data_IF_970893059964
#
_entry.id   IF_970893059964
#
_cell.length_a   1.000
_cell.length_b   1.000
_cell.length_c   1.000
_cell.angle_alpha   90.00
_cell.angle_beta   90.00
_cell.angle_gamma   90.00
#
_symmetry.space_group_name_H-M   'P 1'
#
loop_
_entity.id
_entity.type
_entity.pdbx_description
1 polymer ?
#
# COMPACT_ATOMS: atom_id res chain seq x y z
N UNK A 1 25.62 -22.30 -19.82
CA UNK A 1 24.12 -21.60 -20.37
C UNK A 1 23.28 -21.20 -19.37
N UNK A 2 22.70 -21.23 -18.21
CA UNK A 2 21.69 -21.04 -17.43
C UNK A 2 21.86 -19.86 -16.99
N UNK A 3 23.23 -19.25 -16.37
CA UNK A 3 23.37 -18.21 -15.53
C UNK A 3 23.20 -17.03 -16.63
N UNK A 4 23.37 -17.27 -17.79
CA UNK A 4 23.46 -15.93 -18.85
C UNK A 4 21.69 -15.78 -19.04
N UNK A 5 21.14 -16.89 -19.34
CA UNK A 5 19.54 -17.06 -19.63
C UNK A 5 18.97 -16.29 -17.85
N UNK A 6 19.58 -16.63 -17.05
CA UNK A 6 18.79 -15.89 -15.15
C UNK A 6 18.96 -14.70 -15.56
N UNK A 7 20.43 -13.99 -15.62
CA UNK A 7 20.68 -12.87 -15.78
C UNK A 7 20.05 -12.26 -16.86
N UNK A 8 19.41 -12.32 -17.80
CA UNK A 8 18.65 -11.77 -19.27
C UNK A 8 16.94 -11.85 -18.57
N UNK A 9 16.88 -12.61 -17.97
CA UNK A 9 15.37 -12.61 -17.42
C UNK A 9 14.96 -11.19 -16.13
N UNK A 10 16.23 -11.83 -15.40
CA UNK A 10 16.02 -10.76 -14.32
C UNK A 10 16.21 -9.29 -14.65
N UNK A 11 17.56 -9.37 -15.57
CA UNK A 11 17.19 -7.59 -16.56
C UNK A 11 15.49 -7.39 -17.50
N UNK A 12 15.62 -8.14 -18.06
CA UNK A 12 13.75 -8.45 -18.43
C UNK A 12 12.87 -7.93 -17.17
N UNK A 13 13.13 -8.64 -16.24
CA UNK A 13 12.15 -8.25 -15.21
C UNK A 13 11.86 -7.02 -14.94
N UNK A 14 13.14 -6.63 -14.41
CA UNK A 14 13.30 -5.22 -13.94
C UNK A 14 13.20 -4.44 -14.42
N UNK A 15 13.32 -4.13 -15.92
CA UNK A 15 13.10 -3.26 -16.92
C UNK A 15 11.59 -3.21 -17.17
N UNK A 16 10.88 -4.26 -16.31
CA UNK A 16 9.24 -4.53 -16.52
C UNK A 16 8.83 -3.65 -15.14
N UNK A 17 9.14 -3.86 -14.17
CA UNK A 17 9.12 -3.69 -12.38
C UNK A 17 9.51 -1.94 -12.94
N UNK A 18 10.49 -1.61 -13.47
CA UNK A 18 10.69 0.01 -13.26
C UNK A 18 9.63 0.33 -14.30
N UNK A 19 9.28 0.19 -15.46
CA UNK A 19 7.93 0.23 -16.51
C UNK A 19 6.82 0.63 -15.77
N UNK A 20 6.93 -0.18 -14.91
CA UNK A 20 5.40 -0.24 -13.98
C UNK A 20 5.65 0.91 -13.19
N UNK A 21 6.33 1.21 -12.41
CA UNK A 21 7.04 2.35 -11.50
C UNK A 21 7.04 3.20 -12.44
N UNK A 22 7.61 3.65 -13.37
CA UNK A 22 7.34 4.96 -13.91
C UNK A 22 5.80 5.36 -14.48
N UNK A 23 5.11 4.40 -14.84
CA UNK A 23 3.53 4.45 -15.09
C UNK A 23 2.79 4.82 -13.88
N UNK A 24 2.87 4.11 -12.69
CA UNK A 24 2.52 4.49 -11.49
C UNK A 24 2.98 5.92 -10.82
N UNK A 25 4.07 6.28 -11.03
CA UNK A 25 4.59 7.81 -10.75
C UNK A 25 4.25 8.74 -11.44
N UNK A 26 3.82 8.25 -12.81
CA UNK A 26 3.46 9.23 -13.85
C UNK A 26 2.04 9.93 -13.47
N UNK A 27 0.97 8.50 -13.24
CA UNK A 27 -0.39 8.74 -13.08
C UNK A 27 -0.89 9.19 -11.81
N UNK A 28 0.44 8.99 -10.72
CA UNK A 28 0.16 9.67 -9.59
C UNK A 28 0.90 11.11 -9.33
N UNK A 29 2.05 11.35 -9.83
CA UNK A 29 2.32 13.01 -9.61
C UNK A 29 1.03 13.52 -10.23
N UNK A 30 0.26 13.29 -11.81
CA UNK A 30 -0.48 14.38 -12.39
C UNK A 30 -1.53 14.63 -11.21
N UNK A 31 -2.25 12.77 -10.50
CA UNK A 31 -3.00 13.29 -9.78
C UNK A 31 -3.26 14.18 -7.91
N UNK A 32 -1.78 13.83 -7.48
CA UNK A 32 -1.26 14.23 -6.33
C UNK A 32 -0.97 16.13 -6.69
N UNK A 33 -0.47 16.51 -7.90
CA UNK A 33 -0.33 18.00 -8.78
C UNK A 33 -2.04 18.87 -8.86
N UNK A 34 -2.83 18.07 -8.99
CA UNK A 34 -4.03 18.09 -8.83
C UNK A 34 -4.18 18.30 -7.63
N UNK A 35 -4.72 17.57 -6.70
CA UNK A 35 -5.18 17.35 -5.16
C UNK A 35 -3.74 18.56 -4.46
N UNK A 36 -2.97 18.67 -4.22
CA UNK A 36 -1.89 19.97 -3.93
C UNK A 36 -2.36 20.72 -3.59
N UNK A 37 -2.13 21.03 -5.44
CA UNK A 37 -3.08 22.65 -5.74
C UNK A 37 -4.19 23.22 -5.06
N UNK A 38 -5.24 22.09 -4.60
CA UNK A 38 -6.54 22.49 -4.36
C UNK A 38 -6.33 22.97 -2.36
N UNK A 39 -5.24 22.13 -2.13
CA UNK A 39 -5.84 21.88 -0.04
C UNK A 39 -4.62 21.86 0.19
N UNK A 40 -4.52 22.73 1.03
CA UNK A 40 -3.17 23.03 2.09
C UNK A 40 -2.83 21.88 3.36
N UNK A 41 -4.17 21.24 3.53
CA UNK A 41 -3.93 20.45 4.61
C UNK A 41 -3.85 18.86 4.26
N UNK A 42 -3.46 18.68 2.82
CA UNK A 42 -2.90 17.35 2.76
C UNK A 42 -0.97 16.76 3.32
N UNK A 43 -0.51 18.32 3.38
CA UNK A 43 0.61 18.21 3.92
C UNK A 43 1.11 17.73 5.03
N UNK A 44 0.16 17.66 5.93
CA UNK A 44 0.35 17.51 7.20
C UNK A 44 -0.37 15.62 7.22
N UNK A 45 -0.94 15.53 6.64
CA UNK A 45 -1.31 14.24 6.76
C UNK A 45 -0.82 13.04 6.03
N UNK A 46 -0.26 13.66 4.55
CA UNK A 46 0.60 12.40 3.56
C UNK A 46 1.59 11.93 4.41
N UNK A 47 2.00 12.13 5.10
CA UNK A 47 3.34 11.72 5.87
C UNK A 47 2.90 10.62 6.95
N UNK A 48 1.58 10.84 7.25
CA UNK A 48 1.10 9.90 8.38
C UNK A 48 0.58 8.65 7.45
N UNK A 49 -0.25 8.86 6.16
CA UNK A 49 -1.12 7.59 5.48
C UNK A 49 -0.06 6.88 4.92
N UNK A 50 0.93 7.74 4.20
CA UNK A 50 2.05 6.83 3.45
C UNK A 50 3.24 6.03 4.28
N UNK A 51 3.53 6.61 5.56
CA UNK A 51 4.33 6.02 6.18
C UNK A 51 3.76 5.00 7.49
N UNK A 52 2.55 4.60 7.54
CA UNK A 52 1.77 3.52 7.72
C UNK A 52 1.34 2.45 6.74
N UNK A 53 0.80 3.21 5.78
CA UNK A 53 0.58 2.04 4.49
C UNK A 53 2.23 1.25 4.18
N UNK A 54 3.12 1.91 3.78
CA UNK A 54 4.17 1.55 3.35
C UNK A 54 5.03 1.01 4.40
N UNK A 55 5.22 0.91 5.77
CA UNK A 55 5.55 -0.16 6.80
C UNK A 55 4.67 -1.42 6.84
N UNK A 56 3.27 -1.06 6.82
CA UNK A 56 2.45 -2.11 6.85
C UNK A 56 2.60 -3.25 5.73
N UNK A 57 2.63 -2.39 5.08
CA UNK A 57 3.06 -3.41 3.05
C UNK A 57 4.37 -4.57 3.20
N UNK A 58 5.58 -3.49 3.78
CA UNK A 58 6.44 -4.35 3.53
C UNK A 58 7.16 -5.00 4.37
N UNK A 59 6.28 -5.47 5.76
CA UNK A 59 6.07 -5.98 6.52
C UNK A 59 5.39 -7.32 6.38
N UNK A 60 3.80 -6.85 5.59
CA UNK A 60 3.28 -7.81 4.81
C UNK A 60 4.39 -8.61 3.95
N UNK A 61 4.78 -8.24 2.84
CA UNK A 61 5.61 -8.45 1.69
C UNK A 61 6.45 -9.68 2.25
N UNK A 62 7.39 -9.01 3.45
CA UNK A 62 8.40 -9.78 4.08
C UNK A 62 8.30 -11.17 4.55
N UNK A 63 7.04 -10.92 5.02
CA UNK A 63 6.31 -12.54 5.93
C UNK A 63 5.79 -13.18 4.82
N UNK A 64 5.44 -13.10 4.01
CA UNK A 64 4.83 -13.51 2.75
C UNK A 64 6.13 -14.13 2.10
N UNK A 65 7.47 -13.75 1.93
CA UNK A 65 8.56 -13.81 1.32
C UNK A 65 9.30 -14.71 1.94
N UNK A 66 9.49 -14.63 3.09
CA UNK A 66 9.75 -15.39 4.22
C UNK A 66 9.24 -16.99 4.61
N UNK A 67 7.71 -16.90 4.55
CA UNK A 67 7.20 -18.11 4.13
C UNK A 67 7.46 -19.26 2.91
N UNK A 68 7.46 -18.11 1.77
CA UNK A 68 7.77 -18.70 0.41
C UNK A 68 9.01 -19.67 0.55
N UNK A 69 10.10 -18.61 0.82
CA UNK A 69 11.65 -19.16 1.12
C UNK A 69 11.73 -20.43 1.85
N UNK A 70 10.99 -20.62 3.09
CA UNK A 70 10.72 -21.74 4.37
C UNK A 70 10.30 -22.79 3.38
N UNK A 71 9.40 -22.61 2.45
CA UNK A 71 8.29 -24.19 1.98
C UNK A 71 8.84 -24.40 0.36
N UNK A 72 9.39 -23.46 0.13
CA UNK A 72 9.63 -23.74 -1.89
C UNK A 72 10.92 -23.10 -2.23
N UNK A 73 11.09 -23.47 -3.29
CA UNK A 73 12.77 -22.78 -4.20
C UNK A 73 11.62 -22.59 -4.64
N UNK A 74 12.73 -20.89 -5.24
CA UNK A 74 12.24 -19.60 -6.10
C UNK A 74 12.09 -20.59 -7.51
N UNK A 75 10.70 -19.92 -8.17
CA UNK A 75 10.67 -20.75 -9.53
C UNK A 75 9.29 -21.77 -9.28
N UNK A 76 9.63 -22.47 -8.51
CA UNK A 76 7.84 -23.79 -7.77
C UNK A 76 7.10 -23.15 -6.84
N UNK A 77 5.94 -23.38 -7.08
CA UNK A 77 4.78 -22.85 -6.16
C UNK A 77 4.53 -24.08 -5.61
N UNK A 78 4.85 -23.83 -3.90
CA UNK A 78 4.73 -25.21 -3.25
C UNK A 78 3.07 -26.07 -3.52
N UNK A 79 2.93 -27.05 -3.57
CA UNK A 79 1.66 -27.85 -3.99
C UNK A 79 0.47 -27.10 -3.22
N UNK A 80 0.59 -26.49 -1.92
CA UNK A 80 -0.14 -26.62 -1.16
C UNK A 80 -0.72 -25.28 -1.16
N UNK A 81 -0.17 -24.26 -1.90
CA UNK A 81 -0.81 -22.93 -2.34
C UNK A 81 -0.85 -22.49 -3.68
N UNK A 82 -1.65 -23.14 -4.33
CA UNK A 82 -1.28 -22.57 -6.39
C UNK A 82 -1.65 -21.31 -6.72
N UNK A 83 -2.70 -20.73 -5.85
CA UNK A 83 -3.69 -19.35 -6.63
C UNK A 83 -2.43 -18.11 -6.39
N UNK A 84 -1.89 -17.98 -7.16
CA UNK A 84 -1.27 -16.76 -7.00
C UNK A 84 -2.57 -15.53 -7.18
N UNK A 85 -3.31 -15.59 -7.88
CA UNK A 85 -4.90 -14.91 -7.37
C UNK A 85 -5.95 -15.45 -6.47
N UNK A 86 -5.72 -15.42 -4.99
CA UNK A 86 -7.16 -15.59 -4.09
C UNK A 86 -7.95 -14.72 -4.61
N UNK A 87 -9.65 -14.71 -4.22
CA UNK A 87 -10.45 -13.65 -4.28
C UNK A 87 -9.76 -12.86 -2.48
N UNK A 88 -10.66 -11.60 -2.37
CA UNK A 88 -9.71 -10.70 -1.85
C UNK A 88 -10.50 -10.47 -0.33
N UNK A 89 -11.61 -11.61 -0.43
CA UNK A 89 -12.57 -11.41 0.90
C UNK A 89 -12.15 -13.23 1.37
N UNK A 90 -11.37 -13.85 0.29
CA UNK A 90 -10.62 -15.53 1.37
C UNK A 90 -9.11 -14.82 1.67
N UNK A 91 -8.15 -14.49 1.25
CA UNK A 91 -7.53 -13.35 1.35
C UNK A 91 -6.67 -12.81 2.84
N UNK A 92 -8.10 -12.44 2.99
CA UNK A 92 -8.27 -11.37 4.19
C UNK A 92 -9.21 -11.73 5.49
N UNK A 93 -10.16 -12.78 4.82
CA UNK A 93 -11.31 -13.12 5.95
C UNK A 93 -10.54 -15.10 6.30
N UNK A 94 -10.06 -15.48 5.16
CA UNK A 94 -9.61 -16.75 5.08
C UNK A 94 -8.89 -17.29 6.70
N UNK A 95 -8.76 -19.14 6.88
CA UNK A 95 -7.53 -19.24 7.74
C UNK A 95 -6.20 -19.51 7.98
N UNK A 96 -5.77 -18.87 6.69
CA UNK A 96 -4.57 -18.88 6.47
C UNK A 96 -3.74 -17.91 7.42
N UNK A 97 -2.67 -18.28 7.79
CA UNK A 97 -1.29 -17.20 8.52
C UNK A 97 -1.31 -15.88 7.65
N UNK A 98 -1.67 -15.70 6.16
CA UNK A 98 -1.18 -14.11 5.65
C UNK A 98 -2.52 -13.60 6.26
N UNK A 99 -3.53 -14.16 5.83
CA UNK A 99 -5.06 -13.98 6.06
C UNK A 99 -5.00 -13.01 7.71
N UNK A 100 -4.37 -13.92 8.54
CA UNK A 100 -4.22 -13.32 10.24
C UNK A 100 -3.60 -12.17 10.40
N UNK A 101 -2.59 -12.20 9.51
CA UNK A 101 -1.38 -10.68 10.03
C UNK A 101 -1.83 -10.05 8.93
N UNK A 102 -2.72 -9.95 7.92
CA UNK A 102 -3.40 -9.15 7.21
C UNK A 102 -4.23 -8.11 8.33
N UNK A 103 -5.51 -8.98 8.85
CA UNK A 103 -5.86 -8.70 9.81
C UNK A 103 -5.14 -8.22 11.09
N UNK A 104 -4.68 -8.12 11.62
CA UNK A 104 -3.60 -7.89 12.65
C UNK A 104 -3.69 -6.24 12.60
N UNK A 105 -2.53 -6.61 10.77
CA UNK A 105 -2.15 -4.91 10.30
C UNK A 105 -3.47 -4.26 10.30
N UNK A 106 -4.42 -4.49 9.98
CA UNK A 106 -5.51 -3.69 9.62
C UNK A 106 -6.32 -3.19 10.60
N UNK A 107 -6.22 -3.62 11.26
CA UNK A 107 -6.72 -3.89 12.89
C UNK A 107 -5.96 -2.66 13.74
N UNK A 108 -4.67 -2.51 13.43
CA UNK A 108 -3.86 -1.65 14.09
C UNK A 108 -4.03 0.14 13.30
N UNK A 109 -4.29 -0.47 11.91
CA UNK A 109 -4.19 1.11 11.41
C UNK A 109 -5.19 2.33 11.54
N UNK A 110 -6.12 1.77 12.25
CA UNK A 110 -7.20 2.33 13.20
C UNK A 110 -6.87 3.15 13.93
N UNK A 111 -6.55 2.45 15.60
CA UNK A 111 -5.65 3.19 16.67
C UNK A 111 -4.19 3.87 16.01
N UNK A 112 -3.76 3.52 15.52
CA UNK A 112 -2.14 4.31 14.77
C UNK A 112 -3.11 5.70 13.99
N UNK A 113 -3.57 5.54 13.54
CA UNK A 113 -4.20 6.65 12.58
C UNK A 113 -5.28 7.95 13.85
N UNK A 114 -5.80 7.41 14.76
CA UNK A 114 -6.26 8.13 15.20
C UNK A 114 -5.15 8.54 16.62
N UNK A 115 -4.31 7.96 17.56
CA UNK A 115 -3.06 8.83 17.53
C UNK A 115 -2.32 9.27 16.91
N UNK A 116 -2.08 9.90 15.75
CA UNK A 116 -1.77 10.55 14.64
C UNK A 116 -2.33 11.73 14.63
N UNK A 117 -4.10 11.77 14.69
CA UNK A 117 -4.75 12.81 14.39
C UNK A 117 -5.04 13.89 15.53
N UNK A 118 -4.93 13.17 16.89
CA UNK A 118 -5.30 13.48 18.07
C UNK A 118 -3.67 14.05 18.38
N UNK A 119 -2.96 13.54 17.96
CA UNK A 119 -1.20 14.47 17.91
C UNK A 119 -1.59 15.45 17.33
N UNK A 120 -1.69 15.53 16.18
CA UNK A 120 -1.84 17.14 15.23
C UNK A 120 -2.61 17.89 15.86
N UNK A 121 -3.66 17.34 16.37
CA UNK A 121 -5.14 18.00 17.02
C UNK A 121 -4.43 18.58 18.27
N UNK A 122 -3.27 17.66 18.89
CA UNK A 122 -2.73 18.86 20.26
C UNK A 122 -1.86 19.40 19.82
N UNK A 123 -1.24 19.83 18.90
CA UNK A 123 0.26 20.59 18.58
C UNK A 123 -0.46 21.63 17.89
N UNK A 124 -1.27 21.68 17.54
CA UNK A 124 -2.13 22.84 16.72
C UNK A 124 -1.25 23.30 15.94
N UNK A 125 -0.91 21.82 14.93
CA UNK A 125 -0.16 22.16 13.78
C UNK A 125 -0.76 22.31 12.30
N UNK A 126 -2.00 23.18 12.05
CA UNK A 126 -2.71 23.64 11.23
C UNK A 126 -3.99 24.34 11.59
N UNK A 127 -4.30 25.23 11.18
CA UNK A 127 -5.52 26.10 10.68
C UNK A 127 -6.59 25.30 10.54
N UNK A 128 -6.90 23.44 10.44
CA UNK A 128 -7.58 22.94 9.74
C UNK A 128 -8.50 22.48 11.48
N UNK A 129 -9.78 22.81 11.22
CA UNK A 129 -10.40 22.11 12.45
C UNK A 129 -11.11 20.88 11.78
N UNK A 130 -10.15 20.03 12.89
CA UNK A 130 -10.25 18.51 12.85
C UNK A 130 -11.91 18.09 12.83
N UNK A 131 -12.73 18.24 11.74
CA UNK A 131 -14.11 17.94 12.01
C UNK A 131 -14.50 16.51 12.43
N UNK A 132 -15.51 16.01 12.74
CA UNK A 132 -15.98 14.24 12.85
C UNK A 132 -16.09 14.08 11.59
N UNK A 133 -16.32 14.64 10.91
CA UNK A 133 -16.76 14.49 9.38
C UNK A 133 -15.85 14.01 8.54
N UNK A 134 -14.42 15.14 8.54
CA UNK A 134 -13.47 14.65 8.26
C UNK A 134 -12.57 13.34 8.56
N UNK A 135 -12.46 13.09 9.70
CA UNK A 135 -12.26 12.21 10.56
C UNK A 135 -12.89 11.06 9.42
N UNK A 136 -13.95 10.87 9.90
CA UNK A 136 -14.95 9.83 9.25
C UNK A 136 -14.44 9.39 7.53
N UNK A 137 -14.32 10.24 7.31
CA UNK A 137 -13.97 10.35 5.47
C UNK A 137 -12.48 9.87 5.80
N UNK A 138 -11.35 10.22 6.31
CA UNK A 138 -10.08 10.03 6.67
C UNK A 138 -9.74 8.94 6.58
N UNK A 139 -10.21 8.08 8.12
CA UNK A 139 -10.43 6.83 8.53
C UNK A 139 -10.74 5.62 7.15
N UNK A 140 -11.99 5.84 6.49
CA UNK A 140 -11.97 5.15 5.35
C UNK A 140 -11.50 5.02 4.39
N UNK A 141 -10.56 6.20 4.52
CA UNK A 141 -9.56 5.64 3.08
C UNK A 141 -8.18 5.92 3.79
N UNK A 142 -7.85 5.90 4.99
CA UNK A 142 -7.00 5.17 5.32
C UNK A 142 -7.32 3.28 4.95
N UNK A 143 -8.12 3.16 5.60
CA UNK A 143 -8.28 1.65 5.51
C UNK A 143 -8.99 0.77 3.87
N UNK A 144 -8.86 2.10 3.15
CA UNK A 144 -9.11 1.36 2.36
C UNK A 144 -7.65 1.26 1.09
N UNK A 145 -6.81 2.30 2.00
CA UNK A 145 -5.40 2.29 1.32
C UNK A 145 -4.53 0.80 1.70
N UNK A 146 -4.88 0.81 3.14
CA UNK A 146 -3.81 -0.55 3.69
C UNK A 146 -4.91 -1.88 3.08
N UNK A 147 -6.15 -2.02 2.67
CA UNK A 147 -6.60 -3.11 2.47
C UNK A 147 -6.34 -3.30 0.80
N UNK A 148 -6.30 -1.91 0.30
CA UNK A 148 -5.68 -2.02 -1.40
C UNK A 148 -4.16 -2.84 -1.64
N UNK A 149 -3.23 -2.25 -0.34
CA UNK A 149 -1.61 -2.52 -0.38
C UNK A 149 -1.80 -3.78 0.15
N UNK A 150 -2.26 -4.40 1.05
CA UNK A 150 -1.96 -5.72 1.47
C UNK A 150 -2.48 -6.65 0.28
N UNK A 151 -3.92 -6.43 -0.53
CA UNK A 151 -3.91 -7.25 -1.51
C UNK A 151 -2.83 -7.48 -3.08
N UNK A 152 -2.51 -5.69 -3.28
CA UNK A 152 -1.34 -5.87 -4.33
C UNK A 152 -0.31 -6.51 -3.72
N UNK A 153 0.21 -6.37 -2.73
CA UNK A 153 1.48 -7.11 -1.79
C UNK A 153 1.35 -8.33 -2.12
N UNK A 154 0.03 -9.34 -1.63
CA UNK A 154 -0.10 -10.60 -1.69
C UNK A 154 0.15 -11.19 -3.22
N UNK A 155 -0.73 -10.53 -4.11
CA UNK A 155 -0.54 -10.40 -5.53
C UNK A 155 1.19 -10.54 -6.34
N UNK A 156 1.66 -9.47 -6.09
CA UNK A 156 2.76 -9.35 -6.81
C UNK A 156 4.00 -10.07 -5.63
N UNK A 157 3.88 -10.21 -4.59
CA UNK A 157 4.61 -11.35 -4.13
C UNK A 157 4.66 -12.69 -4.80
N UNK A 158 3.32 -13.20 -5.04
CA UNK A 158 3.20 -14.63 -5.82
C UNK A 158 3.63 -14.53 -6.93
N UNK A 159 3.65 -13.30 -7.78
CA UNK A 159 3.42 -13.42 -9.46
C UNK A 159 5.45 -13.29 -9.49
N UNK A 160 5.99 -12.17 -8.18
CA UNK A 160 7.49 -12.23 -8.37
C UNK A 160 8.22 -13.57 -7.89
N UNK A 161 7.36 -14.66 -7.18
CA UNK A 161 7.88 -15.72 -6.94
C UNK A 161 7.80 -16.71 -7.91
N UNK A 162 6.45 -16.58 -8.49
CA UNK A 162 6.44 -17.55 -10.03
C UNK A 162 7.36 -17.41 -10.79
N UNK A 163 8.37 -16.52 -11.12
CA UNK A 163 9.14 -15.62 -11.75
C UNK A 163 10.06 -15.78 -11.49
N UNK A 164 10.58 -16.60 -10.03
CA UNK A 164 11.94 -16.70 -9.67
C UNK A 164 12.76 -15.79 -9.44
N UNK A 165 12.31 -14.36 -9.28
CA UNK A 165 12.42 -13.31 -8.79
C UNK A 165 12.61 -13.07 -7.34
N UNK A 166 13.17 -12.71 -6.39
CA UNK A 166 13.42 -12.47 -5.35
C UNK A 166 12.65 -11.12 -4.80
N UNK A 167 10.92 -11.39 -4.26
CA UNK A 167 10.16 -10.17 -3.73
C UNK A 167 10.42 -9.04 -2.79
N UNK A 168 11.64 -9.56 -2.32
CA UNK A 168 12.08 -8.54 -1.03
C UNK A 168 12.83 -7.50 -2.00
N UNK A 169 13.88 -7.82 -2.89
CA UNK A 169 14.36 -6.87 -3.26
C UNK A 169 13.64 -5.91 -3.83
N UNK A 170 12.53 -6.52 -4.81
CA UNK A 170 11.75 -5.90 -6.03
C UNK A 170 10.35 -5.21 -5.44
N UNK A 171 10.05 -5.71 -4.27
CA UNK A 171 8.47 -5.57 -4.14
C UNK A 171 8.31 -4.84 -3.17
N UNK A 172 9.12 -4.81 -2.63
CA UNK A 172 8.83 -4.21 -1.00
C UNK A 172 9.37 -2.38 -1.93
N UNK A 173 10.38 -1.87 -2.55
CA UNK A 173 10.23 -0.52 -2.97
C UNK A 173 9.13 0.21 -4.24
N UNK A 174 8.54 -1.06 -4.93
CA UNK A 174 7.42 -0.26 -5.69
C UNK A 174 6.01 -0.77 -4.77
N UNK A 175 5.85 -1.77 -3.97
CA UNK A 175 4.96 -1.23 -3.14
C UNK A 175 4.30 -0.06 -2.25
N UNK A 176 6.11 0.17 -1.90
CA UNK A 176 6.07 1.67 -1.27
C UNK A 176 5.64 2.77 -1.90
N UNK A 177 5.47 2.76 -3.29
CA UNK A 177 5.59 3.69 -4.42
C UNK A 177 4.08 3.38 -4.52
N UNK A 178 3.67 2.62 -4.85
CA UNK A 178 2.29 2.35 -4.80
C UNK A 178 1.38 2.63 -4.03
N UNK A 179 1.71 2.83 -2.54
CA UNK A 179 1.42 3.27 -1.31
C UNK A 179 1.45 4.33 -1.23
N UNK A 180 2.35 5.16 -1.33
CA UNK A 180 2.77 6.79 -1.29
C UNK A 180 1.57 7.48 -2.55
N UNK A 181 1.46 6.83 -3.78
CA UNK A 181 0.52 7.21 -4.62
C UNK A 181 -1.30 7.12 -4.27
N UNK A 182 -1.49 5.87 -3.41
CA UNK A 182 -2.69 5.48 -3.19
C UNK A 182 -3.14 5.90 -1.76
N UNK A 183 -2.15 6.49 -0.82
CA UNK A 183 -2.67 7.31 0.04
C UNK A 183 -2.56 8.47 -0.22
N UNK A 184 -1.69 8.93 -1.10
CA UNK A 184 -1.79 10.63 -1.32
C UNK A 184 -3.51 10.75 -2.25
N UNK A 185 -3.82 9.67 -3.23
CA UNK A 185 -4.74 10.12 -4.25
C UNK A 185 -5.89 9.71 -3.25
N UNK A 186 -5.86 8.76 -2.26
CA UNK A 186 -7.79 8.61 -1.64
C UNK A 186 -7.66 9.74 -0.54
N UNK A 187 -6.37 10.29 0.06
CA UNK A 187 -6.50 11.67 0.79
C UNK A 187 -6.80 12.74 0.16
N UNK A 188 -6.70 13.14 -1.06
CA UNK A 188 -6.99 14.02 -1.86
C UNK A 188 -8.54 13.95 -1.96
N UNK A 189 -9.33 12.37 -2.26
CA UNK A 189 -10.04 12.37 -3.24
C UNK A 189 -11.22 12.41 -1.49
N UNK A 190 -10.49 12.83 -0.52
CA UNK A 190 -11.56 12.64 1.09
C UNK A 190 -11.62 14.07 0.60
N UNK A 191 -10.47 15.17 0.68
CA UNK A 191 -10.54 16.60 0.71
C UNK A 191 -11.72 17.15 -0.33
N UNK A 192 -11.77 16.16 -1.66
CA UNK A 192 -12.65 16.72 -2.22
C UNK A 192 -13.86 16.34 -1.92
N UNK A 193 -14.17 15.26 -1.43
CA UNK A 193 -15.42 14.87 -1.20
C UNK A 193 -16.13 15.79 -0.13
N UNK A 194 -15.22 16.56 0.61
CA UNK A 194 -15.40 17.36 1.90
C UNK A 194 -15.95 18.64 1.40
N UNK A 195 -15.20 19.01 0.57
CA UNK A 195 -15.83 20.10 0.06
C UNK A 195 -16.88 20.28 -0.76
N UNK A 196 -16.95 19.02 -1.83
CA UNK A 196 -18.25 18.42 -1.97
C UNK A 196 -19.51 18.28 -1.16
N UNK A 197 -19.53 18.41 -0.03
CA UNK A 197 -20.59 18.33 0.91
C UNK A 197 -20.99 19.07 1.63
N UNK A 198 -20.05 20.45 2.03
CA UNK A 198 -19.99 21.74 1.76
C UNK A 198 -19.68 21.63 3.50
N UNK A 199 -19.05 21.08 3.97
CA UNK A 199 -18.07 21.48 5.59
C UNK A 199 -17.07 22.23 5.44
N UNK A 200 -17.33 23.66 4.23
CA UNK A 200 -16.22 23.89 3.71
C UNK A 200 -15.52 25.03 4.61
N UNK A 201 -15.03 24.38 5.71
CA UNK A 201 -13.68 25.57 6.14
C UNK A 201 -12.10 25.29 5.41
N UNK A 202 -11.78 25.58 4.65
CA UNK A 202 -10.99 25.60 3.26
C UNK A 202 -10.52 27.02 3.74
#
# INVERSE_FOLDING_TARGET
MGLAETKAEDCRQQGFTLRLQWTTAGVGGCILDFAVSRFHGIAVFQPVINGVGGNLVAVQASRISTFLHQRATLGFLPASDPSVCLNPFLAFFGKSAHARTARVLLLMVVPGHLVFTYGIRLLKAGHTSVTPIFLVVYLTAAVLQVLLLLYVAHVMVHWMWSRAVDPDNSAIPYLTALGDLAGTALLALSFLLLDAIGDGDS
#
